data_IF_391893060109
#
_entry.id   IF_391893060109
#
_cell.length_a   1.000
_cell.length_b   1.000
_cell.length_c   1.000
_cell.angle_alpha   90.00
_cell.angle_beta   90.00
_cell.angle_gamma   90.00
#
_symmetry.space_group_name_H-M   'P 1'
#
loop_
_entity.id
_entity.type
_entity.pdbx_description
1 polymer ?
#
# COMPACT_ATOMS: atom_id res chain seq x y z
N UNK A 1 0.76 23.09 5.98
CA UNK A 1 1.73 22.78 5.71
C UNK A 1 2.06 23.10 4.38
N UNK A 2 3.30 23.31 3.78
CA UNK A 2 3.41 22.87 2.25
C UNK A 2 4.04 21.54 2.34
N UNK A 3 3.92 20.46 1.32
CA UNK A 3 4.03 19.38 1.55
C UNK A 3 4.01 18.87 -0.09
N UNK A 4 5.52 18.41 -0.57
CA UNK A 4 5.74 17.33 -1.61
C UNK A 4 5.18 15.97 -1.51
N UNK A 5 4.48 15.62 -2.49
CA UNK A 5 4.56 14.34 -2.81
C UNK A 5 4.47 13.48 -4.04
N UNK A 6 5.54 12.89 -3.79
CA UNK A 6 5.56 12.06 -5.06
C UNK A 6 5.24 11.27 -5.74
N UNK A 7 4.28 10.99 -6.87
CA UNK A 7 3.29 9.74 -7.19
C UNK A 7 2.05 10.99 -7.16
N UNK A 8 1.87 12.06 -7.24
CA UNK A 8 1.01 12.51 -6.84
C UNK A 8 -0.62 12.18 -7.64
N UNK A 9 0.06 11.71 -8.62
CA UNK A 9 -1.52 11.23 -9.84
C UNK A 9 -1.86 9.70 -9.68
N UNK A 10 -0.91 8.79 -8.66
CA UNK A 10 -1.32 7.45 -8.52
C UNK A 10 -2.53 7.61 -7.96
N UNK A 11 -2.71 6.31 -6.92
CA UNK A 11 -3.91 5.79 -6.42
C UNK A 11 -3.64 6.26 -4.96
N UNK A 12 -3.05 6.24 -4.17
CA UNK A 12 -2.79 6.81 -2.74
C UNK A 12 -2.55 8.19 -2.83
N UNK A 13 -1.83 8.67 -3.71
CA UNK A 13 -1.15 10.00 -3.99
C UNK A 13 -2.85 10.91 -4.75
N UNK A 14 -4.05 10.53 -4.97
CA UNK A 14 -5.19 11.45 -5.35
C UNK A 14 -5.80 11.34 -4.41
N UNK A 15 -6.01 10.20 -3.03
CA UNK A 15 -6.48 9.86 -2.39
C UNK A 15 -6.30 10.97 -0.97
N UNK A 16 -4.64 11.21 -0.93
CA UNK A 16 -4.24 11.78 -0.16
C UNK A 16 -4.81 13.10 -0.21
N UNK A 17 -4.64 14.05 -1.59
CA UNK A 17 -4.35 15.04 -2.13
C UNK A 17 -6.12 15.72 -1.66
N UNK A 18 -6.72 14.74 -1.90
CA UNK A 18 -8.11 15.11 -1.76
C UNK A 18 -8.09 15.37 0.64
N UNK A 19 -7.66 14.59 0.88
CA UNK A 19 -7.63 14.61 2.48
C UNK A 19 -6.79 15.49 2.65
N UNK A 20 -5.99 16.27 2.38
CA UNK A 20 -4.71 17.07 2.58
C UNK A 20 -5.07 18.55 2.31
N UNK A 21 -5.21 18.52 1.06
CA UNK A 21 -5.81 20.12 0.57
C UNK A 21 -6.17 20.82 0.85
N UNK A 22 -7.65 20.78 1.83
CA UNK A 22 -7.92 21.62 2.54
C UNK A 22 -7.69 22.75 3.60
N UNK A 23 -5.99 21.60 4.59
CA UNK A 23 -5.88 22.25 5.36
C UNK A 23 -4.38 22.53 4.92
N UNK A 24 -3.50 21.98 3.74
CA UNK A 24 -1.97 21.92 3.73
C UNK A 24 -1.96 22.31 2.05
N UNK A 25 -0.61 23.22 1.55
CA UNK A 25 -0.45 23.13 0.14
C UNK A 25 0.63 22.18 -0.34
N UNK A 26 -0.48 21.62 -1.13
CA UNK A 26 0.32 20.24 -1.63
C UNK A 26 1.04 20.95 -2.95
N UNK A 27 2.04 20.21 -3.27
CA UNK A 27 3.26 20.32 -4.40
C UNK A 27 3.22 18.85 -5.29
N UNK A 28 3.27 18.34 -6.36
CA UNK A 28 3.31 17.15 -6.66
C UNK A 28 4.51 17.32 -7.11
N UNK A 29 5.20 15.63 -7.91
CA UNK A 29 6.21 15.47 -8.19
C UNK A 29 5.92 13.93 -8.95
N UNK A 30 5.79 14.21 -10.22
CA UNK A 30 5.49 13.07 -11.07
C UNK A 30 5.83 12.86 -11.94
N UNK A 31 5.95 11.80 -12.98
CA UNK A 31 6.48 11.88 -14.37
C UNK A 31 5.14 12.01 -15.19
N UNK A 32 4.21 12.48 -14.80
CA UNK A 32 2.65 13.20 -15.93
C UNK A 32 2.69 14.76 -15.16
N UNK A 33 2.00 15.67 -15.45
CA UNK A 33 1.93 16.77 -14.49
C UNK A 33 0.64 17.55 -15.08
N UNK A 34 -0.64 16.21 -15.38
CA UNK A 34 -1.91 17.97 -15.68
C UNK A 34 -2.18 18.20 -14.58
N UNK A 35 -3.22 19.37 -15.07
CA UNK A 35 -3.82 19.57 -13.83
C UNK A 35 -4.69 19.34 -12.66
N UNK A 36 -4.53 19.20 -11.43
CA UNK A 36 -5.15 18.10 -10.87
C UNK A 36 -5.91 19.55 -9.56
N UNK A 37 -7.35 19.32 -8.85
CA UNK A 37 -7.41 19.85 -7.78
C UNK A 37 -6.68 19.53 -6.56
N UNK A 38 -6.73 20.39 -5.86
CA UNK A 38 -6.24 20.33 -4.48
C UNK A 38 -4.80 19.90 -4.42
N UNK A 39 -3.59 20.47 -5.73
CA UNK A 39 -2.33 20.55 -6.17
C UNK A 39 -1.92 21.54 -6.55
N UNK A 40 -1.05 22.21 -6.05
CA UNK A 40 -0.36 23.86 -6.41
C UNK A 40 -0.40 24.10 -7.72
N UNK A 41 0.68 23.09 -8.15
CA UNK A 41 1.81 22.37 -9.45
C UNK A 41 2.38 21.16 -9.01
N UNK A 42 2.42 20.34 -10.17
CA UNK A 42 2.93 18.96 -10.50
C UNK A 42 4.68 19.46 -11.32
N UNK A 43 5.52 19.01 -10.14
CA UNK A 43 6.85 19.18 -11.07
C UNK A 43 7.18 17.66 -11.57
N UNK A 44 8.21 18.10 -12.76
CA UNK A 44 8.79 16.76 -13.16
C UNK A 44 10.42 16.27 -12.10
N UNK A 45 11.38 15.20 -12.40
CA UNK A 45 11.87 14.80 -11.40
C UNK A 45 13.57 15.69 -11.83
N UNK A 46 13.51 16.13 -12.82
CA UNK A 46 14.59 17.23 -13.40
C UNK A 46 14.69 18.24 -12.42
N UNK A 47 13.53 18.89 -12.27
CA UNK A 47 13.32 20.00 -11.32
C UNK A 47 13.99 19.77 -9.53
N UNK A 48 14.34 18.85 -8.97
CA UNK A 48 15.27 18.39 -7.82
C UNK A 48 16.64 18.64 -8.81
N UNK A 49 17.21 18.61 -9.65
CA UNK A 49 18.30 19.14 -10.01
C UNK A 49 18.67 20.54 -9.79
N UNK A 50 17.40 21.15 -9.91
CA UNK A 50 17.67 22.62 -10.28
C UNK A 50 17.48 23.86 -8.54
N UNK A 51 18.31 24.36 -8.66
CA UNK A 51 18.75 25.35 -7.83
C UNK A 51 17.19 25.94 -7.21
N UNK A 52 16.30 26.51 -7.81
CA UNK A 52 15.08 27.19 -7.84
C UNK A 52 13.96 26.27 -8.14
N UNK A 53 14.20 24.97 -8.21
CA UNK A 53 13.39 23.64 -8.89
C UNK A 53 12.13 23.83 -8.02
N UNK A 54 12.50 23.46 -6.81
CA UNK A 54 11.17 23.30 -6.14
C UNK A 54 10.68 23.92 -5.11
N UNK A 55 9.32 24.59 -4.50
CA UNK A 55 9.61 25.66 -3.76
C UNK A 55 9.91 24.88 -2.41
N UNK A 56 10.04 25.67 -1.13
CA UNK A 56 10.00 25.11 -0.33
C UNK A 56 9.49 24.15 0.35
N UNK A 57 9.26 23.59 1.21
CA UNK A 57 8.42 22.55 1.64
C UNK A 57 8.90 21.80 3.42
N UNK A 58 7.47 21.76 3.69
CA UNK A 58 8.06 21.34 5.70
C UNK A 58 7.95 19.92 5.70
N UNK A 59 7.29 19.23 4.31
CA UNK A 59 7.59 17.67 4.65
C UNK A 59 7.12 17.17 3.64
N UNK A 60 7.96 15.90 3.19
CA UNK A 60 8.02 14.87 1.80
C UNK A 60 7.30 13.75 1.96
N UNK A 61 6.19 13.30 1.09
CA UNK A 61 5.39 12.05 1.37
C UNK A 61 5.70 11.44 -0.08
N UNK A 62 6.54 10.04 -0.06
CA UNK A 62 7.23 9.56 -1.14
C UNK A 62 6.45 8.22 -1.17
N UNK A 63 5.81 8.34 -2.46
CA UNK A 63 4.90 7.20 -2.90
C UNK A 63 5.19 6.66 -4.67
N UNK A 64 6.06 7.40 -5.27
CA UNK A 64 6.34 6.67 -6.54
C UNK A 64 7.26 5.89 -6.18
N UNK A 65 6.68 5.02 -7.26
CA UNK A 65 7.16 3.44 -6.89
C UNK A 65 6.68 2.66 -8.39
N UNK A 66 7.51 1.83 -8.90
CA UNK A 66 6.54 0.70 -9.57
C UNK A 66 6.21 -0.44 -8.36
N UNK A 67 4.35 -0.30 -8.59
CA UNK A 67 4.11 -1.49 -7.45
C UNK A 67 4.10 -2.83 -8.49
N UNK A 68 3.83 -3.77 -7.30
CA UNK A 68 3.86 -5.17 -7.86
C UNK A 68 3.31 -5.61 -9.40
N UNK A 69 3.93 -5.90 -10.21
CA UNK A 69 3.09 -6.27 -11.39
C UNK A 69 2.59 -7.97 -11.44
N UNK A 70 1.31 -7.66 -11.08
CA UNK A 70 0.63 -9.37 -11.31
C UNK A 70 0.79 -9.39 -12.46
N UNK A 71 1.07 -9.47 -13.68
CA UNK A 71 1.68 -10.50 -14.76
C UNK A 71 3.25 -10.78 -14.90
N UNK A 72 3.69 -10.40 -14.13
CA UNK A 72 5.20 -10.77 -14.18
C UNK A 72 6.26 -10.68 -14.90
N UNK A 73 5.88 -8.83 -15.88
CA UNK A 73 6.09 -8.89 -17.25
C UNK A 73 7.09 -7.78 -16.85
N UNK A 74 7.51 -7.52 -15.94
CA UNK A 74 8.49 -6.33 -15.19
C UNK A 74 9.76 -6.87 -15.06
N UNK A 75 10.89 -6.31 -15.96
CA UNK A 75 12.04 -6.66 -15.55
C UNK A 75 12.55 -6.81 -14.14
N UNK A 76 13.40 -7.33 -13.60
CA UNK A 76 14.25 -7.11 -12.39
C UNK A 76 14.56 -5.28 -12.17
N UNK A 77 15.47 -4.90 -12.91
CA UNK A 77 15.85 -3.82 -13.36
C UNK A 77 15.29 -2.69 -13.17
N UNK A 78 13.98 -2.89 -13.53
CA UNK A 78 12.94 -1.35 -13.49
C UNK A 78 12.83 -1.55 -12.21
N UNK A 79 12.54 -2.42 -11.18
CA UNK A 79 12.14 -2.48 -9.71
C UNK A 79 12.97 -1.50 -9.22
N UNK A 80 14.00 -1.55 -9.12
CA UNK A 80 15.19 -1.49 -9.10
C UNK A 80 15.47 0.15 -9.00
N UNK A 81 15.63 0.91 -10.22
CA UNK A 81 16.30 1.65 -10.90
C UNK A 81 14.33 2.81 -10.47
N UNK A 82 13.63 2.31 -10.34
CA UNK A 82 12.33 3.21 -10.09
C UNK A 82 11.71 3.13 -8.17
N UNK A 83 11.86 2.00 -7.49
CA UNK A 83 11.73 1.76 -6.22
C UNK A 83 12.64 2.21 -5.42
N UNK A 84 14.00 1.65 -5.94
CA UNK A 84 15.82 2.04 -4.88
C UNK A 84 15.84 3.39 -5.45
N UNK A 85 16.17 3.69 -6.76
CA UNK A 85 17.10 4.87 -7.59
C UNK A 85 15.82 6.05 -7.06
N UNK A 86 14.60 6.09 -7.12
CA UNK A 86 14.23 7.30 -7.25
C UNK A 86 13.94 7.76 -5.41
N UNK A 87 13.82 6.65 -4.71
CA UNK A 87 13.69 6.61 -3.36
C UNK A 87 15.34 7.06 -2.95
N UNK A 88 16.47 6.81 -2.69
CA UNK A 88 17.73 7.46 -2.69
C UNK A 88 17.52 9.19 -3.37
N UNK A 89 16.87 9.14 -4.75
CA UNK A 89 17.21 10.68 -4.88
C UNK A 89 16.51 11.83 -4.68
N UNK A 90 15.09 10.97 -4.30
CA UNK A 90 14.28 12.22 -2.72
C UNK A 90 14.72 12.45 -1.85
N UNK A 91 15.15 11.20 -1.34
CA UNK A 91 15.82 11.36 0.09
C UNK A 91 16.38 11.89 0.43
N UNK A 92 18.11 12.15 -0.65
CA UNK A 92 18.86 13.30 -0.70
C UNK A 92 18.64 14.70 -0.86
N UNK A 93 17.80 14.81 -1.54
CA UNK A 93 17.16 15.93 -1.95
C UNK A 93 16.63 16.59 -0.37
N UNK A 94 15.79 15.65 0.02
CA UNK A 94 15.65 16.18 1.04
C UNK A 94 16.29 15.94 2.68
N UNK A 95 17.63 15.46 2.17
CA UNK A 95 18.87 15.65 3.53
C UNK A 95 19.28 17.03 3.36
N UNK A 96 19.12 17.72 2.20
CA UNK A 96 19.84 19.07 1.34
C UNK A 96 18.47 20.35 2.34
N UNK A 97 17.47 19.92 2.57
CA UNK A 97 16.79 20.57 2.34
C UNK A 97 16.75 21.53 3.95
N UNK A 98 16.88 22.34 4.32
CA UNK A 98 16.63 23.31 5.70
C UNK A 98 15.06 23.06 5.67
N UNK A 99 13.93 23.21 5.30
CA UNK A 99 12.87 23.31 5.75
C UNK A 99 11.84 22.39 5.46
N UNK A 100 12.49 21.24 4.90
CA UNK A 100 11.46 19.79 4.92
C UNK A 100 12.43 19.47 5.99
N UNK A 101 11.29 18.98 7.42
CA UNK A 101 11.73 18.41 8.61
C UNK A 101 10.69 17.05 9.04
N UNK A 102 10.29 16.39 7.41
CA UNK A 102 9.62 15.16 8.05
C UNK A 102 9.48 14.58 6.70
N UNK A 103 9.88 13.33 6.62
CA UNK A 103 9.83 12.44 5.37
C UNK A 103 9.05 11.56 5.49
N UNK A 104 8.21 10.94 4.31
CA UNK A 104 7.07 9.87 5.12
C UNK A 104 7.19 8.79 3.71
N UNK A 105 7.98 7.73 3.61
CA UNK A 105 8.41 6.44 2.93
C UNK A 105 7.12 5.98 2.32
N UNK A 106 6.76 5.30 1.87
CA UNK A 106 5.91 4.36 1.61
C UNK A 106 6.55 2.84 0.59
N UNK A 107 7.14 2.18 1.48
CA UNK A 107 7.46 1.14 1.57
C UNK A 107 6.29 -0.54 1.30
N UNK A 108 6.12 -1.30 1.56
CA UNK A 108 5.38 -2.19 2.05
C UNK A 108 5.54 -3.49 2.97
N UNK A 109 4.71 -4.25 3.31
CA UNK A 109 4.47 -5.42 4.28
C UNK A 109 5.26 -6.28 3.67
N UNK A 110 5.26 -6.56 2.36
CA UNK A 110 6.49 -7.45 1.21
C UNK A 110 7.60 -7.15 1.44
N UNK A 111 8.06 -6.02 1.83
CA UNK A 111 9.47 -5.50 2.09
C UNK A 111 9.78 -6.47 2.93
N UNK A 112 9.12 -6.55 4.35
CA UNK A 112 9.42 -7.71 5.54
C UNK A 112 9.49 -9.41 5.07
N UNK A 113 8.52 -9.42 5.02
CA UNK A 113 8.49 -10.74 4.47
C UNK A 113 7.20 -11.64 3.20
N UNK A 114 7.53 -12.00 2.63
CA UNK A 114 6.48 -12.77 1.39
C UNK A 114 5.54 -13.40 1.94
N UNK A 115 6.18 -14.38 3.14
CA UNK A 115 5.22 -15.03 3.95
C UNK A 115 4.86 -14.78 5.93
N UNK A 116 4.06 -14.95 6.46
CA UNK A 116 3.90 -14.83 7.77
C UNK A 116 3.50 -15.73 8.37
N UNK A 117 4.08 -16.49 9.53
CA UNK A 117 4.09 -17.22 10.01
C UNK A 117 3.68 -16.94 12.10
N UNK A 118 2.36 -16.31 11.75
CA UNK A 118 1.84 -15.66 12.92
C UNK A 118 1.33 -14.13 12.40
N UNK A 119 1.78 -13.13 12.87
CA UNK A 119 1.84 -11.99 13.48
C UNK A 119 2.79 -10.93 12.94
N UNK A 120 2.84 -10.26 11.44
CA UNK A 120 4.20 -9.61 11.28
C UNK A 120 3.66 -8.61 12.21
N UNK A 121 5.25 -8.16 12.81
CA UNK A 121 5.85 -7.13 13.60
C UNK A 121 6.82 -6.43 12.36
N UNK A 122 7.29 -5.07 13.28
CA UNK A 122 8.50 -4.71 12.79
C UNK A 122 9.91 -5.08 13.24
N UNK A 123 10.00 -5.89 14.26
CA UNK A 123 10.91 -6.72 14.43
C UNK A 123 11.40 -8.01 13.81
N UNK A 124 10.49 -8.19 13.15
CA UNK A 124 11.07 -9.11 11.97
C UNK A 124 11.83 -8.82 10.94
N UNK A 125 13.59 -9.57 11.07
CA UNK A 125 14.61 -9.30 9.68
C UNK A 125 13.62 -9.73 9.00
N UNK A 126 13.85 -9.01 7.77
CA UNK A 126 13.33 -8.63 6.72
C UNK A 126 13.87 -9.92 5.81
N UNK A 127 12.75 -10.45 4.55
CA UNK A 127 12.91 -11.91 3.62
C UNK A 127 12.24 -11.76 3.06
N UNK A 128 12.27 -10.34 1.89
CA UNK A 128 11.41 -10.22 1.00
C UNK A 128 11.80 -11.41 -0.42
N UNK A 129 10.75 -11.98 -0.97
CA UNK A 129 10.89 -12.58 -2.50
C UNK A 129 10.33 -12.02 -3.55
N UNK A 130 11.47 -12.08 -4.16
CA UNK A 130 11.50 -11.38 -5.47
C UNK A 130 11.65 -9.60 -5.85
N UNK A 131 12.20 -9.29 -6.97
CA UNK A 131 12.09 -7.84 -6.76
C UNK A 131 11.76 -6.21 -6.32
N UNK A 132 10.23 -6.81 -6.56
CA UNK A 132 9.28 -5.63 -5.77
C UNK A 132 9.42 -6.00 -4.10
N UNK A 133 9.87 -6.10 -3.53
CA UNK A 133 9.91 -6.57 -1.78
C UNK A 133 12.07 -6.50 -1.39
N UNK A 134 12.52 -6.53 -3.05
CA UNK A 134 14.08 -6.65 -2.90
C UNK A 134 14.25 -4.78 -3.06
N UNK A 135 13.38 -4.80 -4.09
CA UNK A 135 14.33 -3.14 -4.23
C UNK A 135 13.13 -1.83 -3.28
N UNK A 136 12.09 -2.50 -2.87
CA UNK A 136 11.63 -1.85 -1.60
C UNK A 136 12.76 -1.86 -0.34
N UNK A 137 12.89 -3.21 0.45
CA UNK A 137 13.93 -3.35 1.51
C UNK A 137 15.06 -2.40 1.38
N UNK A 138 15.31 -2.35 -0.04
CA UNK A 138 16.90 -1.94 -0.32
C UNK A 138 16.64 -0.42 -0.10
N UNK A 139 15.71 0.17 -0.97
CA UNK A 139 15.39 1.84 -0.53
C UNK A 139 15.60 1.86 1.27
N UNK A 140 14.40 1.39 1.89
CA UNK A 140 14.60 1.45 3.71
C UNK A 140 15.76 1.42 3.56
N UNK A 141 17.00 0.30 3.35
CA UNK A 141 18.05 0.36 4.39
C UNK A 141 18.84 1.78 3.96
N UNK A 142 18.91 2.14 2.65
CA UNK A 142 19.45 3.42 2.27
C UNK A 142 18.92 4.55 3.35
N UNK A 143 17.73 4.27 3.13
CA UNK A 143 17.26 5.61 4.20
C UNK A 143 17.52 5.34 6.04
N UNK A 144 17.70 4.25 6.35
CA UNK A 144 18.41 3.82 7.58
C UNK A 144 19.55 4.18 7.95
N UNK A 145 20.81 4.12 6.41
CA UNK A 145 22.01 4.19 6.89
C UNK A 145 22.26 5.95 6.26
N UNK A 146 21.26 6.68 6.67
CA UNK A 146 21.52 8.22 6.57
C UNK A 146 20.53 9.00 7.32
N UNK A 147 20.05 8.78 7.80
CA UNK A 147 19.28 8.95 8.75
C UNK A 147 19.90 10.29 9.33
N UNK A 148 19.10 11.81 10.01
CA UNK A 148 19.85 12.62 10.84
C UNK A 148 19.31 13.40 11.95
N UNK A 149 19.54 13.51 12.85
CA UNK A 149 18.90 13.85 13.96
C UNK A 149 18.07 14.96 14.45
N UNK A 150 18.38 15.84 13.62
CA UNK A 150 17.25 17.19 13.30
C UNK A 150 16.43 16.89 12.33
N UNK A 151 15.90 15.86 11.22
CA UNK A 151 14.70 15.42 10.70
C UNK A 151 14.03 14.27 11.47
N UNK A 152 12.63 14.53 10.92
CA UNK A 152 11.63 13.04 11.61
C UNK A 152 11.70 12.24 10.03
N UNK A 153 11.54 10.61 10.28
CA UNK A 153 11.84 9.98 8.92
C UNK A 153 10.74 8.44 9.83
N UNK A 154 9.71 8.38 8.39
CA UNK A 154 8.43 7.79 8.08
C UNK A 154 8.91 6.50 7.59
N UNK A 155 9.29 5.04 7.28
CA UNK A 155 9.02 3.58 6.76
C UNK A 155 7.41 3.16 7.25
N UNK A 156 6.93 3.80 6.11
CA UNK A 156 5.56 2.71 6.42
C UNK A 156 5.10 1.64 5.58
N UNK A 157 5.13 0.33 6.03
CA UNK A 157 4.79 -0.87 5.58
C UNK A 157 3.37 -1.48 5.38
N UNK A 158 2.78 -0.60 4.36
CA UNK A 158 1.70 -0.67 4.63
C UNK A 158 1.21 -2.43 3.83
N UNK A 159 -0.14 -2.76 4.35
CA UNK A 159 -0.58 -4.04 3.48
C UNK A 159 -1.18 -3.54 2.28
N UNK A 160 -1.93 -4.63 1.76
CA UNK A 160 -2.52 -4.39 0.53
C UNK A 160 -3.70 -2.75 0.70
N UNK A 161 -3.43 -1.65 0.09
CA UNK A 161 -4.05 -0.62 -0.27
C UNK A 161 -5.55 -1.06 -0.82
N UNK A 162 -6.92 -0.50 -0.46
CA UNK A 162 -7.70 -0.21 -0.93
C UNK A 162 -8.67 1.14 -0.38
N UNK A 163 -9.71 1.58 -1.73
CA UNK A 163 -10.55 2.50 -1.42
C UNK A 163 -10.59 3.24 -2.73
N UNK A 164 -11.20 4.09 -2.95
CA UNK A 164 -11.58 4.90 -4.29
C UNK A 164 -10.45 5.28 -5.45
N UNK A 165 -10.68 4.16 -6.29
CA UNK A 165 -9.62 4.34 -7.74
C UNK A 165 -9.14 3.52 -7.59
N UNK A 166 -9.31 2.04 -6.65
CA UNK A 166 -8.14 1.20 -6.37
C UNK A 166 -8.30 0.42 -7.71
N UNK A 167 -7.14 0.06 -8.58
CA UNK A 167 -7.14 -1.54 -9.70
C UNK A 167 -6.62 -2.35 -9.27
N UNK A 168 -6.43 -3.05 -7.70
CA UNK A 168 -5.57 -3.87 -7.20
C UNK A 168 -6.37 -5.27 -7.91
N UNK A 169 -5.86 -6.21 -6.71
CA UNK A 169 -6.11 -7.19 -7.12
C UNK A 169 -7.96 -7.39 -6.18
N UNK A 170 -8.54 -6.59 -5.35
CA UNK A 170 -9.76 -6.52 -5.49
C UNK A 170 -10.70 -6.05 -5.86
N UNK A 171 -10.65 -5.32 -7.09
CA UNK A 171 -10.89 -5.33 -8.38
C UNK A 171 -11.48 -6.24 -9.08
N UNK A 172 -10.26 -7.34 -9.07
CA UNK A 172 -10.28 -8.51 -9.75
C UNK A 172 -11.65 -9.57 -9.15
N UNK A 173 -11.17 -9.53 -7.85
CA UNK A 173 -12.12 -10.40 -6.59
C UNK A 173 -13.55 -9.73 -7.27
N UNK A 174 -13.84 -8.29 -7.23
CA UNK A 174 -15.23 -8.05 -7.55
C UNK A 174 -15.91 -8.23 -9.06
N UNK A 175 -14.61 -8.03 -9.86
CA UNK A 175 -15.67 -8.58 -11.32
C UNK A 175 -15.85 -9.97 -11.47
N UNK A 176 -15.09 -10.81 -10.51
CA UNK A 176 -15.42 -12.78 -10.60
C UNK A 176 -16.72 -12.60 -9.72
N UNK A 177 -17.37 -11.87 -8.94
CA UNK A 177 -18.03 -11.73 -7.80
C UNK A 177 -19.24 -11.78 -8.73
N UNK A 178 -18.96 -9.98 -9.71
CA UNK A 178 -20.44 -9.36 -9.82
C UNK A 178 -20.93 -10.68 -11.15
N UNK A 179 -19.31 -11.22 -11.75
CA UNK A 179 -20.24 -12.37 -13.02
C UNK A 179 -21.36 -13.61 -12.30
N UNK A 180 -21.54 -13.05 -11.20
CA UNK A 180 -22.60 -14.56 -10.25
C UNK A 180 -21.28 -15.45 -9.93
N UNK A 181 -20.18 -15.97 -10.32
CA UNK A 181 -19.50 -16.95 -10.46
C UNK A 181 -19.69 -17.54 -9.08
N UNK A 182 -19.95 -18.67 -8.94
CA UNK A 182 -20.14 -18.91 -6.72
C UNK A 182 -18.43 -19.41 -6.78
N UNK A 183 -18.14 -19.39 -5.53
CA UNK A 183 -17.01 -18.83 -4.68
C UNK A 183 -16.43 -20.46 -4.29
N UNK A 184 -15.25 -21.34 -5.00
CA UNK A 184 -15.48 -22.77 -4.33
C UNK A 184 -14.42 -22.86 -3.50
N UNK A 185 -13.85 -21.87 -3.04
CA UNK A 185 -12.44 -21.90 -2.08
C UNK A 185 -12.88 -21.73 -0.61
N UNK A 186 -14.43 -21.82 -0.22
CA UNK A 186 -14.98 -22.18 1.19
C UNK A 186 -14.28 -22.60 2.30
N UNK A 187 -13.70 -23.70 1.85
CA UNK A 187 -13.08 -24.51 2.81
C UNK A 187 -11.82 -23.53 3.35
N UNK A 188 -11.04 -23.13 2.90
CA UNK A 188 -9.82 -22.40 2.96
C UNK A 188 -10.33 -21.08 4.05
N UNK A 189 -9.87 -20.98 5.17
CA UNK A 189 -10.53 -20.28 6.39
C UNK A 189 -8.79 -19.88 6.14
N UNK A 190 -8.66 -18.35 5.82
CA UNK A 190 -7.25 -17.50 6.08
C UNK A 190 -7.73 -16.26 6.59
N UNK A 191 -6.87 -15.37 7.05
CA UNK A 191 -6.96 -13.97 7.61
C UNK A 191 -5.95 -13.53 6.92
N UNK A 192 -6.35 -12.13 6.41
CA UNK A 192 -5.39 -11.21 5.88
C UNK A 192 -5.66 -9.89 6.51
N UNK A 193 -4.53 -8.98 6.46
CA UNK A 193 -5.03 -7.73 6.95
C UNK A 193 -4.70 -6.57 5.54
N UNK A 194 -5.69 -5.61 5.75
CA UNK A 194 -5.74 -4.93 4.85
C UNK A 194 -5.86 -3.41 5.40
N UNK A 195 -5.40 -2.04 4.14
CA UNK A 195 -5.51 -0.93 5.01
C UNK A 195 -6.49 -0.33 3.97
N UNK A 196 -7.44 0.03 4.65
CA UNK A 196 -8.03 0.92 4.34
C UNK A 196 -7.49 2.82 4.28
N UNK A 197 -8.15 3.08 2.94
CA UNK A 197 -7.58 4.44 2.58
C UNK A 197 -7.59 5.87 3.41
N UNK A 198 -8.88 5.53 4.43
CA UNK A 198 -9.33 6.23 5.37
C UNK A 198 -8.66 5.89 6.44
N UNK A 199 -8.53 5.09 7.11
CA UNK A 199 -7.10 4.68 8.13
C UNK A 199 -6.09 5.27 7.78
N UNK A 200 -4.92 4.91 6.12
CA UNK A 200 -4.19 5.48 5.57
C UNK A 200 -3.90 7.37 5.88
N UNK A 201 -4.96 8.00 5.63
CA UNK A 201 -5.22 9.07 5.60
C UNK A 201 -4.87 10.15 6.82
N UNK A 202 -5.91 9.14 7.82
CA UNK A 202 -5.50 9.63 9.36
C UNK A 202 -3.91 9.46 10.11
N UNK A 203 -3.48 8.28 9.39
CA UNK A 203 -1.84 8.12 10.05
C UNK A 203 -1.30 9.09 9.35
N UNK A 204 -1.12 9.57 7.93
CA UNK A 204 -0.21 10.44 7.36
C UNK A 204 -0.44 11.63 8.28
N UNK A 205 -1.81 12.08 8.16
CA UNK A 205 -2.42 13.14 9.16
C UNK A 205 -1.45 13.24 10.35
N UNK A 206 -1.90 12.16 11.18
CA UNK A 206 -0.86 12.48 12.65
C UNK A 206 0.59 12.26 12.79
N UNK A 207 0.94 11.83 11.39
CA UNK A 207 2.70 11.61 11.11
C UNK A 207 3.15 13.05 10.74
N UNK A 208 2.19 13.81 9.82
CA UNK A 208 2.80 15.69 9.84
C UNK A 208 2.35 16.03 10.96
N UNK A 209 1.48 16.11 11.72
CA UNK A 209 1.38 17.15 12.74
C UNK A 209 1.54 17.06 14.40
N UNK A 210 1.82 15.40 14.56
CA UNK A 210 2.49 14.92 15.85
C UNK A 210 3.53 14.89 15.99
N UNK A 211 4.56 14.66 16.78
CA UNK A 211 5.97 14.50 17.25
C UNK A 211 5.54 12.71 17.42
N UNK A 212 5.88 12.26 16.52
CA UNK A 212 6.47 10.38 16.27
C UNK A 212 7.29 10.79 16.41
N UNK A 213 8.39 9.47 16.96
CA UNK A 213 9.74 9.07 16.55
C UNK A 213 9.67 8.37 15.07
N UNK A 214 11.24 8.91 14.88
CA UNK A 214 11.47 8.20 13.66
C UNK A 214 11.59 6.84 13.55
N UNK A 215 11.44 6.20 12.60
CA UNK A 215 11.24 4.68 12.64
C UNK A 215 10.37 3.97 11.36
N UNK A 216 10.76 2.44 11.42
CA UNK A 216 9.61 1.77 10.89
C UNK A 216 7.83 1.44 11.28
N UNK A 217 7.06 1.25 10.93
CA UNK A 217 5.70 1.34 11.40
C UNK A 217 5.10 0.12 9.94
N UNK A 218 4.71 -0.87 10.69
CA UNK A 218 3.70 -1.64 9.45
C UNK A 218 2.33 -0.69 10.31
N UNK A 219 1.36 -1.21 9.00
CA UNK A 219 0.32 -0.11 8.56
C UNK A 219 -0.44 -1.31 7.92
N UNK A 220 -1.96 -1.40 8.91
CA UNK A 220 -3.09 -2.25 8.21
C UNK A 220 -4.53 -1.46 9.52
N UNK A 221 -5.42 -2.43 8.82
CA UNK A 221 -6.85 -1.84 9.75
C UNK A 221 -6.55 -2.75 10.84
N UNK A 222 -7.19 -2.38 11.80
CA UNK A 222 -7.29 -3.36 13.21
C UNK A 222 -7.82 -4.73 13.10
N UNK A 223 -8.59 -5.19 12.53
CA UNK A 223 -9.16 -6.70 12.13
C UNK A 223 -8.51 -7.13 10.75
N UNK A 224 -8.53 -8.18 10.62
CA UNK A 224 -7.87 -9.20 9.70
C UNK A 224 -9.13 -9.98 8.79
N UNK A 225 -9.24 -9.90 7.61
CA UNK A 225 -10.34 -10.37 6.81
C UNK A 225 -10.49 -12.16 5.89
N UNK A 226 -11.21 -12.74 6.11
CA UNK A 226 -11.11 -13.59 5.05
C UNK A 226 -11.38 -13.45 3.59
N UNK A 227 -10.70 -14.05 3.03
CA UNK A 227 -11.33 -14.07 1.32
C UNK A 227 -13.15 -14.63 1.53
N UNK A 228 -13.38 -15.42 1.97
CA UNK A 228 -14.96 -15.30 2.24
C UNK A 228 -15.82 -14.38 2.67
N UNK A 229 -14.71 -13.87 3.79
CA UNK A 229 -15.40 -12.30 4.33
C UNK A 229 -15.97 -11.03 3.02
N UNK A 230 -14.75 -11.06 2.79
CA UNK A 230 -14.66 -10.43 1.26
C UNK A 230 -15.48 -10.74 0.65
N UNK A 231 -15.62 -12.32 -0.06
CA UNK A 231 -17.01 -12.34 -1.10
C UNK A 231 -18.05 -12.14 -0.59
N UNK A 232 -18.11 -12.03 0.58
CA UNK A 232 -19.77 -11.99 1.20
C UNK A 232 -20.07 -10.22 1.52
N UNK A 233 -19.25 -9.59 1.59
CA UNK A 233 -19.12 -8.28 2.02
C UNK A 233 -19.22 -7.50 0.18
N UNK A 234 -18.79 -8.08 -1.23
CA UNK A 234 -18.80 -8.03 -1.89
C UNK A 234 -20.20 -8.25 -2.71
N UNK A 235 -20.86 -9.69 -2.54
CA UNK A 235 -22.15 -9.89 -2.97
C UNK A 235 -23.15 -9.33 -2.46
N UNK A 236 -23.02 -8.52 -0.99
CA UNK A 236 -23.56 -7.67 0.07
C UNK A 236 -24.07 -6.14 -0.87
N UNK A 237 -22.88 -5.68 -0.92
CA UNK A 237 -22.75 -4.74 -2.27
C UNK A 237 -23.53 -4.43 -3.46
N UNK A 238 -23.35 -5.81 -4.38
CA UNK A 238 -24.03 -6.02 -5.19
C UNK A 238 -25.37 -6.07 -5.21
N UNK A 239 -26.26 -6.18 -3.47
CA UNK A 239 -27.35 -6.80 -3.66
C UNK A 239 -27.33 -8.26 -3.91
N UNK A 240 -26.59 -9.06 -4.38
CA UNK A 240 -27.14 -10.41 -4.21
C UNK A 240 -26.56 -11.32 -3.26
N UNK A 241 -26.75 -12.69 -3.04
CA UNK A 241 -26.92 -13.52 -1.87
C UNK A 241 -25.36 -14.31 -1.87
N UNK A 242 -24.60 -14.99 -1.29
CA UNK A 242 -23.15 -14.99 -1.63
C UNK A 242 -23.30 -16.92 -1.49
N UNK A 243 -22.80 -17.39 -2.55
CA UNK A 243 -22.75 -18.50 -3.44
C UNK A 243 -21.11 -19.15 -2.64
N UNK A 244 -20.58 -19.33 -1.33
CA UNK A 244 -19.80 -19.96 -1.07
C UNK A 244 -19.87 -21.78 -0.93
N UNK A 245 -19.14 -22.19 -2.05
CA UNK A 245 -18.75 -23.42 -1.76
C UNK A 245 -17.81 -24.09 -1.38
N UNK A 246 -17.91 -24.85 -0.05
CA UNK A 246 -16.78 -25.68 0.50
C UNK A 246 -16.31 -26.69 0.06
N UNK A 247 -15.43 -26.95 -1.08
CA UNK A 247 -14.72 -27.71 -1.93
C UNK A 247 -13.53 -28.42 -1.08
N UNK A 248 -13.30 -30.04 -1.79
CA UNK A 248 -12.42 -30.42 -0.13
C UNK A 248 -10.83 -29.28 -1.06
N UNK A 249 -10.30 -29.11 0.13
CA UNK A 249 -8.77 -28.81 0.53
C UNK A 249 -7.83 -29.20 -0.95
N UNK A 250 -7.94 -30.30 -0.79
CA UNK A 250 -6.88 -31.15 -1.73
C UNK A 250 -7.47 -31.59 -3.41
N UNK A 251 -8.64 -31.34 -3.97
CA UNK A 251 -9.28 -31.13 -4.95
C UNK A 251 -8.48 -29.67 -5.11
N UNK A 252 -9.02 -28.88 -4.61
CA UNK A 252 -8.61 -27.45 -5.22
C UNK A 252 -7.02 -27.15 -5.00
N UNK A 253 -6.82 -27.69 -4.32
CA UNK A 253 -5.00 -27.84 -4.87
C UNK A 253 -4.28 -28.65 -6.07
N UNK A 254 -5.25 -30.11 -6.18
CA UNK A 254 -4.94 -30.70 -7.40
C UNK A 254 -5.85 -29.89 -8.62
N UNK A 255 -6.41 -29.34 -8.65
CA UNK A 255 -7.08 -28.21 -10.13
C UNK A 255 -6.08 -27.23 -10.40
N UNK A 256 -5.58 -26.37 -9.09
CA UNK A 256 -4.63 -25.56 -9.13
C UNK A 256 -3.21 -25.87 -9.66
N UNK A 257 -2.72 -27.14 -9.76
CA UNK A 257 -1.53 -27.69 -10.12
C UNK A 257 -1.65 -28.17 -11.45
N UNK A 258 -2.66 -28.07 -12.16
CA UNK A 258 -3.18 -28.88 -13.83
C UNK A 258 -3.57 -27.54 -14.13
N UNK A 259 -4.37 -26.32 -13.85
CA UNK A 259 -4.63 -25.23 -14.09
C UNK A 259 -3.20 -24.36 -14.38
N UNK A 260 -2.30 -24.40 -13.80
CA UNK A 260 -0.80 -24.23 -13.53
C UNK A 260 -0.34 -24.71 -15.04
N UNK A 261 -0.28 -26.18 -15.50
CA UNK A 261 0.23 -26.74 -16.62
C UNK A 261 -0.63 -26.04 -17.78
N UNK A 262 -1.72 -25.89 -17.67
CA UNK A 262 -2.37 -25.70 -18.88
C UNK A 262 -3.20 -24.18 -19.29
N UNK A 263 -2.32 -23.27 -18.07
CA UNK A 263 -2.58 -21.83 -18.44
C UNK A 263 -3.91 -21.14 -17.74
N UNK A 264 -4.48 -22.11 -16.94
CA UNK A 264 -6.16 -21.75 -16.33
C UNK A 264 -6.11 -20.35 -15.76
N UNK A 265 -6.86 -20.09 -15.32
CA UNK A 265 -7.23 -18.68 -14.43
C UNK A 265 -6.77 -18.89 -12.91
N UNK A 266 -7.10 -20.16 -12.29
CA UNK A 266 -6.50 -20.65 -11.14
C UNK A 266 -5.46 -21.59 -11.20
N UNK A 267 -4.10 -20.66 -11.12
CA UNK A 267 -2.94 -21.95 -10.71
C UNK A 267 -2.62 -21.99 -8.99
N UNK A 268 -1.63 -22.68 -8.47
CA UNK A 268 -1.07 -23.13 -7.69
C UNK A 268 -0.32 -21.71 -6.90
N UNK A 269 0.19 -20.52 -7.25
CA UNK A 269 0.25 -19.25 -7.00
C UNK A 269 -0.83 -18.08 -6.48
N UNK A 270 -1.67 -18.71 -7.49
CA UNK A 270 -3.00 -17.80 -7.53
C UNK A 270 -3.68 -18.12 -6.03
N UNK A 271 -4.10 -19.95 -5.85
CA UNK A 271 -4.63 -20.48 -4.98
C UNK A 271 -3.99 -20.04 -3.53
N UNK A 272 -2.58 -19.72 -3.27
CA UNK A 272 -1.92 -19.40 -2.47
C UNK A 272 -1.99 -18.19 -1.88
N UNK A 273 -2.49 -17.22 -2.97
CA UNK A 273 -2.38 -15.73 -2.57
C UNK A 273 -3.61 -15.51 -2.26
N UNK A 274 -4.81 -16.87 -2.60
CA UNK A 274 -6.23 -16.36 -1.78
C UNK A 274 -6.36 -16.92 -1.06
N UNK A 275 -5.75 -18.45 -0.62
CA UNK A 275 -6.00 -18.55 0.74
C UNK A 275 -4.61 -18.97 2.04
N UNK A 276 -3.36 -18.36 1.56
CA UNK A 276 -2.77 -18.37 3.20
C UNK A 276 -3.10 -16.86 4.10
N UNK A 277 -2.48 -17.16 5.33
CA UNK A 277 -2.84 -15.69 5.66
C UNK A 277 -1.39 -15.19 5.74
N UNK A 278 -1.98 -13.95 5.88
CA UNK A 278 -0.89 -13.01 5.99
C UNK A 278 -1.43 -11.63 6.96
N UNK A 279 -1.46 -11.83 8.02
CA UNK A 279 -1.37 -11.26 9.33
C UNK A 279 -0.03 -10.30 9.68
N UNK A 280 -0.68 -8.74 9.86
CA UNK A 280 0.65 -7.46 9.92
C UNK A 280 -0.21 -6.79 11.46
N UNK A 281 0.73 -6.49 12.43
CA UNK A 281 0.34 -5.65 13.31
C UNK A 281 0.62 -4.03 13.23
N UNK A 282 -0.47 -2.91 13.48
CA UNK A 282 -0.40 -2.00 13.42
C UNK A 282 -0.25 -1.23 15.18
N UNK A 283 0.10 -1.90 16.06
CA UNK A 283 0.53 -1.93 17.46
C UNK A 283 1.05 -0.75 17.79
N UNK A 284 2.41 -0.78 16.64
CA UNK A 284 3.19 0.21 17.08
C UNK A 284 2.71 1.68 16.37
N UNK A 285 2.25 1.68 15.13
CA UNK A 285 2.19 3.22 14.95
C UNK A 285 1.00 3.91 15.57
N UNK A 286 0.03 3.03 16.27
CA UNK A 286 -1.41 3.13 16.84
C UNK A 286 -0.88 4.00 18.12
N UNK A 287 0.20 2.99 18.91
CA UNK A 287 0.72 3.19 20.27
C UNK A 287 1.39 4.62 19.81
N UNK A 288 2.52 4.76 18.43
CA UNK A 288 2.68 6.29 18.60
C UNK A 288 2.22 7.56 18.18
N UNK A 289 0.99 7.12 17.46
CA UNK A 289 0.18 8.62 17.35
C UNK A 289 -1.25 8.30 18.60
N UNK A 290 -0.92 7.68 19.70
CA UNK A 290 -1.53 7.92 20.90
C UNK A 290 -2.89 7.32 20.26
N UNK A 291 -3.55 6.58 20.17
CA UNK A 291 -4.81 5.56 19.42
C UNK A 291 -4.53 4.41 20.32
N UNK A 292 -5.93 4.12 20.41
CA UNK A 292 -6.30 2.75 20.61
C UNK A 292 -6.62 1.56 19.38
N UNK A 293 -7.89 2.41 18.42
CA UNK A 293 -8.15 2.21 17.39
C UNK A 293 -8.19 2.74 16.39
N UNK A 294 -8.28 2.46 15.32
CA UNK A 294 -8.42 3.31 13.43
C UNK A 294 -9.33 3.61 13.69
N UNK A 295 -9.41 4.91 12.92
CA UNK A 295 -10.99 5.54 12.56
C UNK A 295 -12.07 4.78 12.40
N UNK A 296 -11.92 4.11 11.47
CA UNK A 296 -12.45 2.97 11.14
C UNK A 296 -12.11 1.52 10.77
N UNK A 297 -12.86 0.76 11.02
CA UNK A 297 -12.79 -0.62 10.69
C UNK A 297 -12.93 -1.19 9.62
N UNK A 298 -12.21 -2.58 9.42
CA UNK A 298 -12.23 -3.47 8.45
C UNK A 298 -13.15 -3.28 7.37
N UNK A 299 -14.58 -3.72 7.78
CA UNK A 299 -15.43 -3.47 6.73
C UNK A 299 -16.54 -2.42 6.67
N UNK A 300 -16.18 -1.23 6.81
CA UNK A 300 -16.74 0.19 6.49
C UNK A 300 -15.84 0.13 5.84
N UNK A 301 -14.28 0.64 6.03
CA UNK A 301 -13.30 0.87 5.32
C UNK A 301 -13.50 -0.13 3.61
N UNK A 302 -14.46 -1.44 3.46
CA UNK A 302 -14.21 -2.36 2.75
C UNK A 302 -15.41 -1.70 1.80
N UNK A 303 -16.38 -1.47 2.69
CA UNK A 303 -18.20 -1.05 2.24
C UNK A 303 -17.64 0.38 1.10
N UNK A 304 -16.87 1.03 2.21
CA UNK A 304 -16.83 2.66 0.98
C UNK A 304 -15.84 2.53 0.04
N UNK A 305 -14.89 1.62 -0.12
CA UNK A 305 -14.20 0.89 -0.99
C UNK A 305 -15.15 0.34 -2.66
N UNK A 306 -15.95 -0.90 -2.05
CA UNK A 306 -16.50 -1.38 -3.19
C UNK A 306 -18.15 -0.36 -3.45
N UNK A 307 -18.65 0.57 -2.73
CA UNK A 307 -19.43 1.70 -3.31
C UNK A 307 -18.51 2.41 -4.74
N UNK A 308 -17.66 2.77 -4.36
CA UNK A 308 -16.53 3.00 -5.43
C UNK A 308 -16.40 2.39 -7.22
N UNK A 309 -17.02 1.46 -6.69
CA UNK A 309 -16.83 0.25 -8.14
C UNK A 309 -17.85 -0.01 -9.02
N UNK A 310 -19.23 0.74 -8.21
CA UNK A 310 -20.38 0.88 -8.90
C UNK A 310 -20.58 1.69 -9.79
#
# INVERSE_FOLDING_TARGET
MKILITGVHGFVGSNLVKALSEEHTIYGLDIVSPVKDGVRYTFSWDYLDKEDGIPEVDAIIHLAGKAHDTKNKTVSDVYFKVNTGLTQKIYDYFLTSKTAKKFIFFSTAKAAADKVDGILTEDVVPSPVGPYGESKIAAEKYIQEHLVDDKQVYILRPCMIHGPGNKGNLNLLYGVVKKGIPWPLGAFENRRTFTSIENLNFVIEGLLTKDVPTGIYNMGDDEALSTNELIEEICKSLGKKAHIWKLPKGLMTGIAKIGGALHLPLDSERLRKLTENYISSNAKIKKALGVEKMPVDARTGLEATLKSFK
#
